data_IF_288292555019
#
_entry.id   IF_288292555019
#
_cell.length_a   1.000
_cell.length_b   1.000
_cell.length_c   1.000
_cell.angle_alpha   90.00
_cell.angle_beta   90.00
_cell.angle_gamma   90.00
#
_symmetry.space_group_name_H-M   'P 1'
#
loop_
_entity.id
_entity.type
_entity.pdbx_description
1 polymer ?
#
# COMPACT_ATOMS: atom_id res chain seq x y z
N UNK A 1 48.33 43.72 -19.93
CA UNK A 1 46.62 44.13 -20.59
C UNK A 1 45.96 45.45 -20.03
N UNK A 2 45.47 46.28 -20.68
CA UNK A 2 44.89 47.37 -20.91
C UNK A 2 43.34 46.66 -19.97
N UNK A 3 42.92 47.59 -18.77
CA UNK A 3 41.34 46.90 -18.35
C UNK A 3 40.41 47.34 -19.20
N UNK A 4 40.41 46.79 -20.64
CA UNK A 4 39.62 47.25 -21.57
C UNK A 4 37.80 47.37 -21.62
N UNK A 5 37.60 47.36 -20.48
CA UNK A 5 36.30 47.66 -19.51
C UNK A 5 35.16 46.33 -19.50
N UNK A 6 35.81 45.82 -20.01
CA UNK A 6 35.11 44.04 -20.07
C UNK A 6 33.90 44.00 -18.69
N UNK A 7 35.00 43.87 -17.99
CA UNK A 7 35.04 43.21 -16.43
C UNK A 7 33.51 44.44 -15.75
N UNK A 8 33.33 45.70 -16.43
CA UNK A 8 31.69 46.21 -15.99
C UNK A 8 30.75 45.66 -16.52
N UNK A 9 30.47 44.26 -17.74
CA UNK A 9 29.73 43.70 -17.95
C UNK A 9 29.85 41.90 -17.63
N UNK A 10 30.70 41.90 -16.50
CA UNK A 10 30.67 40.63 -15.77
C UNK A 10 30.23 40.66 -14.88
N UNK A 11 29.05 39.93 -14.33
CA UNK A 11 28.36 39.39 -13.28
C UNK A 11 28.91 39.89 -11.99
N UNK A 12 28.75 40.48 -11.09
CA UNK A 12 29.53 40.74 -9.70
C UNK A 12 30.21 39.68 -9.38
N UNK A 13 29.19 38.35 -8.81
CA UNK A 13 28.97 36.90 -8.26
C UNK A 13 30.41 36.60 -9.18
N UNK A 14 30.63 36.50 -10.21
CA UNK A 14 31.48 35.92 -11.36
C UNK A 14 32.82 36.65 -11.26
N UNK A 15 32.99 37.55 -10.97
CA UNK A 15 34.20 38.67 -11.05
C UNK A 15 35.18 38.61 -10.20
N UNK A 16 35.23 37.37 -9.84
CA UNK A 16 36.58 36.60 -8.87
C UNK A 16 36.98 35.61 -9.98
N UNK A 17 36.18 34.95 -10.60
CA UNK A 17 36.45 33.79 -10.92
C UNK A 17 36.94 34.43 -12.75
N UNK A 18 36.55 35.00 -13.31
CA UNK A 18 36.87 35.92 -14.21
C UNK A 18 38.77 36.81 -13.84
N UNK A 19 38.42 37.86 -13.36
CA UNK A 19 40.05 38.13 -12.92
C UNK A 19 40.79 37.14 -12.64
N UNK A 20 40.91 36.22 -11.98
CA UNK A 20 41.74 34.94 -11.77
C UNK A 20 42.33 34.46 -13.04
N UNK A 21 41.52 34.37 -13.85
CA UNK A 21 42.19 33.85 -15.40
C UNK A 21 42.64 35.17 -16.23
N UNK A 22 42.44 35.76 -16.20
CA UNK A 22 43.27 36.88 -16.48
C UNK A 22 44.48 37.55 -15.54
N UNK A 23 44.96 36.30 -14.83
CA UNK A 23 46.39 36.46 -13.76
C UNK A 23 47.15 35.38 -14.19
N UNK A 24 46.38 34.02 -13.89
CA UNK A 24 46.71 32.62 -14.24
C UNK A 24 46.68 32.62 -15.72
N UNK A 25 46.60 33.04 -16.87
CA UNK A 25 46.85 33.34 -18.04
C UNK A 25 48.98 33.84 -18.14
N UNK A 26 48.52 34.70 -17.33
CA UNK A 26 50.77 35.03 -17.24
C UNK A 26 51.62 34.12 -16.58
N UNK A 27 50.78 33.09 -15.89
CA UNK A 27 51.63 31.92 -15.34
C UNK A 27 51.44 30.55 -15.45
N UNK A 28 52.12 29.80 -16.07
CA UNK A 28 52.27 28.58 -15.99
C UNK A 28 51.53 27.36 -15.71
N UNK A 29 49.98 27.85 -16.47
CA UNK A 29 49.84 26.53 -16.07
C UNK A 29 49.05 26.27 -17.65
N UNK A 30 49.40 24.70 -18.01
CA UNK A 30 49.18 24.11 -19.60
C UNK A 30 47.78 23.82 -19.44
N UNK A 31 47.03 23.75 -18.56
CA UNK A 31 45.59 23.17 -18.22
C UNK A 31 44.36 24.27 -19.03
N UNK A 32 44.12 24.31 -20.33
CA UNK A 32 42.93 25.19 -21.30
C UNK A 32 41.46 24.76 -19.96
N UNK A 33 41.20 25.81 -19.37
CA UNK A 33 40.54 25.24 -18.49
C UNK A 33 38.85 26.38 -19.05
N UNK A 34 37.81 25.61 -19.42
CA UNK A 34 36.48 25.84 -19.69
C UNK A 34 36.11 26.78 -18.49
N UNK A 35 35.44 27.92 -18.42
CA UNK A 35 35.17 28.66 -17.47
C UNK A 35 33.28 29.89 -17.97
N UNK A 36 32.86 29.42 -16.93
CA UNK A 36 31.60 29.92 -17.01
C UNK A 36 30.95 31.24 -16.20
N UNK A 37 30.47 32.06 -17.06
CA UNK A 37 29.95 33.31 -16.22
C UNK A 37 28.87 33.91 -16.71
N UNK A 38 28.39 34.82 -16.39
CA UNK A 38 27.64 35.72 -16.66
C UNK A 38 28.05 37.03 -17.18
N UNK A 39 27.41 37.24 -18.76
CA UNK A 39 27.79 38.81 -18.97
C UNK A 39 26.20 39.12 -19.12
N UNK A 40 26.16 40.58 -18.94
CA UNK A 40 24.98 42.02 -18.88
C UNK A 40 25.41 42.27 -20.13
N UNK A 41 23.99 42.22 -20.94
CA UNK A 41 24.16 42.55 -22.27
C UNK A 41 23.93 43.87 -22.94
N UNK A 42 23.53 44.34 -23.63
CA UNK A 42 22.97 46.12 -23.98
C UNK A 42 21.64 46.16 -23.92
N UNK A 43 20.89 45.39 -23.77
CA UNK A 43 19.24 44.79 -23.87
C UNK A 43 18.73 44.15 -22.19
N UNK A 44 19.70 44.72 -21.26
CA UNK A 44 19.30 44.69 -19.89
C UNK A 44 19.43 42.82 -19.47
N UNK A 45 20.09 41.98 -20.25
CA UNK A 45 19.86 40.74 -19.99
C UNK A 45 20.85 39.94 -19.62
N UNK A 46 21.13 38.99 -18.58
CA UNK A 46 22.16 38.13 -18.03
C UNK A 46 22.14 37.00 -19.11
N UNK A 47 23.79 36.81 -19.72
CA UNK A 47 23.92 35.15 -20.82
C UNK A 47 24.86 34.91 -20.06
N UNK A 48 24.33 33.52 -19.95
CA UNK A 48 25.58 32.46 -19.24
C UNK A 48 26.76 31.99 -20.81
N UNK A 49 27.90 32.53 -20.21
CA UNK A 49 28.78 32.64 -20.95
C UNK A 49 29.66 31.10 -20.74
N UNK A 50 30.04 30.40 -21.69
CA UNK A 50 31.06 29.83 -21.49
C UNK A 50 32.54 29.57 -22.67
N UNK A 51 33.40 30.09 -22.28
CA UNK A 51 34.67 30.77 -22.30
C UNK A 51 35.85 29.47 -22.47
N UNK A 52 36.55 29.31 -23.59
CA UNK A 52 37.49 28.88 -23.63
C UNK A 52 38.72 29.41 -24.56
N UNK A 53 39.75 29.02 -23.75
CA UNK A 53 41.39 29.81 -24.67
C UNK A 53 42.03 28.75 -24.38
N UNK A 54 43.21 28.77 -25.53
CA UNK A 54 44.22 28.16 -25.47
C UNK A 54 45.66 29.09 -26.16
N UNK A 55 46.26 28.72 -25.49
CA UNK A 55 47.87 29.55 -25.34
C UNK A 55 48.10 29.08 -26.80
N UNK A 56 48.66 29.34 -27.76
CA UNK A 56 49.37 29.04 -29.21
C UNK A 56 50.79 29.53 -29.43
N UNK A 57 51.11 30.44 -28.83
CA UNK A 57 52.90 30.73 -28.34
C UNK A 57 53.14 31.14 -27.47
N UNK A 58 54.63 30.72 -26.96
CA UNK A 58 55.33 31.35 -25.76
C UNK A 58 56.51 31.70 -26.38
N UNK A 59 57.30 32.74 -26.05
CA UNK A 59 58.69 32.78 -26.03
C UNK A 59 59.72 32.32 -25.48
N UNK A 60 61.08 32.52 -25.51
CA UNK A 60 62.09 31.90 -25.30
C UNK A 60 62.14 31.56 -23.48
N UNK A 61 61.27 32.05 -23.27
CA UNK A 61 60.98 32.59 -21.44
C UNK A 61 60.24 31.12 -20.95
N UNK A 62 59.31 30.79 -21.68
CA UNK A 62 58.14 30.18 -21.45
C UNK A 62 56.94 30.79 -21.15
N UNK A 63 57.06 32.36 -21.68
CA UNK A 63 55.74 33.05 -21.19
C UNK A 63 54.89 32.96 -22.38
N UNK A 64 53.79 33.03 -22.18
CA UNK A 64 52.77 33.13 -23.13
C UNK A 64 52.61 34.32 -23.99
N UNK A 65 52.63 34.35 -25.06
CA UNK A 65 52.56 35.67 -26.20
C UNK A 65 50.97 35.62 -26.76
N UNK A 66 50.41 35.02 -27.07
CA UNK A 66 49.61 34.64 -27.75
C UNK A 66 48.13 33.53 -27.35
N UNK A 67 47.05 34.29 -27.39
CA UNK A 67 45.78 32.93 -26.80
C UNK A 67 44.48 33.28 -28.16
N UNK A 68 44.31 31.71 -28.13
CA UNK A 68 43.14 31.79 -29.08
C UNK A 68 42.13 31.17 -28.37
N UNK A 69 40.90 31.80 -28.89
CA UNK A 69 39.61 31.31 -27.59
C UNK A 69 38.07 31.54 -28.87
N UNK A 70 37.35 31.35 -27.66
CA UNK A 70 36.07 31.65 -28.36
C UNK A 70 35.26 31.48 -27.08
N UNK A 71 34.01 32.45 -27.28
CA UNK A 71 32.88 32.30 -26.43
C UNK A 71 31.24 32.24 -26.79
N UNK A 72 30.92 31.37 -26.11
CA UNK A 72 29.20 30.93 -26.63
C UNK A 72 29.05 31.06 -25.59
N UNK A 73 27.63 31.69 -25.45
CA UNK A 73 26.00 31.99 -25.20
C UNK A 73 25.68 30.02 -25.10
N UNK A 74 25.54 30.01 -24.10
CA UNK A 74 24.73 28.88 -23.22
C UNK A 74 23.57 28.78 -22.49
N UNK A 75 23.36 29.91 -22.44
CA UNK A 75 21.99 30.22 -21.72
C UNK A 75 20.74 29.83 -21.68
N UNK A 76 20.23 29.24 -23.34
CA UNK A 76 19.12 28.75 -23.53
C UNK A 76 19.57 27.09 -23.04
N UNK A 77 20.82 26.05 -23.22
CA UNK A 77 20.60 25.20 -22.45
C UNK A 77 20.90 24.99 -21.18
N UNK A 78 21.72 25.88 -20.43
CA UNK A 78 21.31 25.83 -19.00
C UNK A 78 19.40 26.01 -18.32
N UNK A 79 18.96 26.87 -19.26
CA UNK A 79 17.69 27.00 -18.64
C UNK A 79 17.13 25.83 -19.50
N UNK A 80 17.03 25.31 -20.46
CA UNK A 80 16.49 23.90 -20.66
C UNK A 80 17.21 22.53 -20.07
N UNK A 81 18.39 23.04 -19.54
CA UNK A 81 18.33 21.66 -18.47
C UNK A 81 17.89 21.80 -17.18
N UNK A 82 17.74 23.21 -16.54
CA UNK A 82 17.39 23.16 -14.95
C UNK A 82 15.82 23.10 -15.34
N UNK A 83 15.09 23.49 -16.43
CA UNK A 83 13.59 23.37 -16.86
C UNK A 83 13.24 21.59 -16.77
N UNK A 84 14.15 21.23 -17.46
CA UNK A 84 13.85 19.46 -17.65
C UNK A 84 14.48 18.42 -16.10
N UNK A 85 15.49 19.36 -15.29
CA UNK A 85 15.34 18.81 -14.19
C UNK A 85 14.52 18.95 -13.11
N UNK A 86 13.63 20.61 -13.11
CA UNK A 86 12.51 20.48 -12.38
C UNK A 86 11.16 19.75 -12.69
N UNK A 87 11.04 19.29 -14.21
CA UNK A 87 9.98 18.87 -14.42
C UNK A 87 10.31 17.10 -14.01
N UNK A 88 11.53 16.58 -14.09
CA UNK A 88 11.47 14.81 -13.54
C UNK A 88 11.24 15.00 -12.07
N UNK A 89 12.12 16.07 -11.28
CA UNK A 89 11.52 16.26 -9.88
C UNK A 89 10.01 16.05 -9.75
N UNK A 90 9.48 16.93 -9.98
CA UNK A 90 7.90 17.03 -10.69
C UNK A 90 7.19 15.71 -10.79
N UNK A 91 7.68 15.11 -11.94
CA UNK A 91 6.73 13.70 -12.13
C UNK A 91 7.25 12.79 -11.53
N UNK A 92 7.96 13.05 -10.71
CA UNK A 92 8.57 11.65 -9.89
C UNK A 92 8.24 11.70 -8.50
N UNK A 93 7.65 12.85 -7.74
CA UNK A 93 6.68 13.35 -7.10
C UNK A 93 5.66 12.61 -7.44
N UNK A 94 4.80 13.23 -8.25
CA UNK A 94 3.94 12.82 -9.08
C UNK A 94 2.77 11.46 -9.09
N UNK A 95 4.47 11.04 -9.51
CA UNK A 95 4.47 9.46 -9.75
C UNK A 95 4.11 8.60 -8.26
N UNK A 96 4.97 8.93 -7.34
CA UNK A 96 4.90 8.49 -6.52
C UNK A 96 3.85 8.28 -5.41
N UNK A 97 3.28 9.96 -5.64
CA UNK A 97 2.08 10.04 -4.93
C UNK A 97 0.68 8.94 -5.81
N UNK A 98 0.94 9.14 -6.97
CA UNK A 98 -0.25 8.21 -7.89
C UNK A 98 -0.15 6.72 -7.18
N UNK A 99 0.93 6.35 -7.54
CA UNK A 99 1.55 4.87 -6.97
C UNK A 99 0.87 4.82 -5.37
N UNK A 100 1.31 5.22 -4.43
CA UNK A 100 0.39 5.63 -2.89
C UNK A 100 -0.88 5.67 -3.22
N UNK A 101 -1.50 6.33 -3.55
CA UNK A 101 -3.03 6.45 -4.21
C UNK A 101 -3.66 5.17 -4.66
N UNK A 102 -2.55 4.51 -5.65
CA UNK A 102 -3.33 3.01 -6.25
C UNK A 102 -3.45 2.27 -5.67
N UNK A 103 -2.39 1.93 -4.61
CA UNK A 103 -2.30 1.43 -3.18
C UNK A 103 -3.30 1.34 -2.57
N UNK A 104 -3.82 2.59 -2.27
CA UNK A 104 -4.56 2.88 -0.90
C UNK A 104 -6.15 1.87 -2.36
N UNK A 105 -6.42 2.61 -2.53
CA UNK A 105 -7.56 2.17 -3.53
C UNK A 105 -7.72 0.77 -4.03
N UNK A 106 -6.53 -0.12 -4.27
CA UNK A 106 -6.55 -1.40 -4.33
C UNK A 106 -6.97 -1.82 -2.79
N UNK A 107 -6.53 -1.77 -2.25
CA UNK A 107 -6.59 -2.12 -0.55
C UNK A 107 -8.09 -1.83 0.26
N UNK A 108 -8.54 -0.90 -0.47
CA UNK A 108 -10.32 -0.11 0.09
C UNK A 108 -11.28 -1.33 -1.14
N UNK A 109 -10.30 -1.48 -2.41
CA UNK A 109 -11.41 -2.53 -3.03
C UNK A 109 -11.40 -3.35 -2.56
N UNK A 110 -10.64 -4.70 -2.13
CA UNK A 110 -10.16 -5.74 -1.17
C UNK A 110 -11.01 -5.89 -0.05
N UNK A 111 -11.27 -4.90 0.86
CA UNK A 111 -11.77 -4.71 2.00
C UNK A 111 -13.04 -4.81 2.08
N UNK A 112 -13.83 -3.84 0.82
CA UNK A 112 -14.78 -3.46 0.26
C UNK A 112 -15.68 -5.30 -0.17
N UNK A 113 -14.97 -6.14 -0.95
CA UNK A 113 -15.30 -7.21 -1.36
C UNK A 113 -15.45 -8.17 -0.52
N UNK A 114 -14.61 -8.57 0.82
CA UNK A 114 -14.65 -9.14 1.69
C UNK A 114 -15.82 -8.79 2.59
N UNK A 115 -16.16 -7.65 2.43
CA UNK A 115 -17.54 -7.20 3.64
C UNK A 115 -18.89 -7.45 2.79
N UNK A 116 -19.01 -6.98 1.15
CA UNK A 116 -19.94 -7.70 0.84
C UNK A 116 -20.05 -9.31 0.83
N UNK A 117 -19.34 -9.68 0.55
CA UNK A 117 -19.13 -11.62 0.73
C UNK A 117 -19.79 -11.98 1.81
N UNK A 118 -19.12 -11.41 3.29
CA UNK A 118 -19.64 -11.94 4.06
C UNK A 118 -21.12 -11.69 4.90
N UNK A 119 -21.83 -10.80 3.90
CA UNK A 119 -23.45 -9.64 4.17
C UNK A 119 -24.11 -10.59 3.35
N UNK A 120 -23.26 -11.11 2.17
CA UNK A 120 -24.67 -11.54 1.32
C UNK A 120 -24.35 -13.28 1.39
N UNK A 121 -23.39 -13.83 2.17
CA UNK A 121 -23.36 -15.42 2.98
C UNK A 121 -24.09 -14.96 4.20
N UNK A 122 -24.32 -13.85 4.88
CA UNK A 122 -25.48 -13.49 5.84
C UNK A 122 -26.69 -14.18 5.72
N UNK A 123 -27.19 -13.21 4.92
CA UNK A 123 -28.64 -13.13 4.32
C UNK A 123 -28.96 -14.54 3.38
N UNK A 124 -28.10 -15.43 2.88
CA UNK A 124 -28.17 -16.53 1.93
C UNK A 124 -28.50 -17.36 3.28
N UNK A 125 -27.25 -17.72 4.55
CA UNK A 125 -27.73 -18.05 5.28
C UNK A 125 -29.09 -18.38 6.27
N UNK A 126 -30.08 -16.92 6.73
CA UNK A 126 -31.23 -16.65 7.02
C UNK A 126 -31.83 -16.93 6.53
N UNK A 127 -31.76 -17.28 5.13
CA UNK A 127 -33.03 -17.47 3.92
C UNK A 127 -33.01 -19.23 3.84
N UNK A 128 -32.02 -19.65 3.90
CA UNK A 128 -32.01 -21.21 4.11
C UNK A 128 -32.85 -21.47 5.48
N UNK A 129 -32.37 -20.80 6.39
CA UNK A 129 -32.82 -21.11 7.94
C UNK A 129 -34.73 -20.80 7.96
N UNK A 130 -34.97 -19.97 7.16
CA UNK A 130 -36.27 -19.72 6.94
C UNK A 130 -37.25 -20.87 5.98
N UNK A 131 -36.49 -20.93 5.11
CA UNK A 131 -37.15 -22.37 4.72
C UNK A 131 -37.20 -23.43 5.15
N UNK A 132 -36.09 -23.89 6.32
CA UNK A 132 -36.04 -25.12 7.26
C UNK A 132 -36.82 -24.66 8.22
N UNK A 133 -37.68 -23.54 8.59
CA UNK A 133 -38.41 -23.53 9.77
C UNK A 133 -39.71 -23.78 9.16
N UNK A 134 -40.10 -24.02 8.02
CA UNK A 134 -41.14 -24.69 7.13
C UNK A 134 -41.26 -26.15 7.56
N UNK A 135 -40.36 -26.96 7.66
CA UNK A 135 -40.27 -28.53 7.61
C UNK A 135 -40.05 -28.99 8.73
N UNK A 136 -38.98 -27.70 9.50
CA UNK A 136 -38.97 -28.62 10.99
C UNK A 136 -39.00 -27.31 11.93
N UNK A 137 -39.91 -27.15 12.29
CA UNK A 137 -40.51 -26.27 13.64
C UNK A 137 -38.82 -26.14 14.68
N UNK A 138 -38.69 -24.72 14.89
CA UNK A 138 -37.52 -24.78 15.81
C UNK A 138 -37.73 -22.97 16.62
N UNK A 139 -37.71 -22.48 17.60
CA UNK A 139 -37.35 -21.70 18.09
C UNK A 139 -35.90 -20.69 18.00
N UNK A 140 -34.94 -21.38 17.73
CA UNK A 140 -33.68 -21.06 17.75
C UNK A 140 -32.51 -22.15 16.47
N UNK A 141 -32.08 -21.95 15.32
CA UNK A 141 -31.34 -22.73 14.81
C UNK A 141 -30.19 -21.67 13.97
N UNK A 142 -28.60 -22.39 13.87
CA UNK A 142 -27.39 -22.42 13.47
C UNK A 142 -26.75 -22.98 12.11
N UNK A 143 -25.82 -22.25 11.56
CA UNK A 143 -24.71 -22.75 10.76
C UNK A 143 -23.41 -22.80 11.24
N UNK A 144 -23.04 -24.45 11.43
CA UNK A 144 -21.66 -24.20 12.34
C UNK A 144 -20.71 -24.58 11.08
N UNK A 145 -19.50 -23.90 11.25
CA UNK A 145 -18.73 -24.59 10.16
C UNK A 145 -17.24 -25.25 10.61
N UNK A 146 -16.85 -26.50 10.16
CA UNK A 146 -15.57 -27.15 10.94
C UNK A 146 -14.44 -26.22 10.66
N UNK A 147 -13.53 -26.05 11.52
CA UNK A 147 -12.18 -25.51 11.47
C UNK A 147 -11.16 -26.26 12.21
N UNK A 148 -10.17 -26.70 11.92
CA UNK A 148 -9.34 -27.84 12.58
C UNK A 148 -10.47 -28.60 13.24
N UNK A 149 -10.09 -28.24 14.38
CA UNK A 149 -10.15 -29.18 15.82
C UNK A 149 -11.78 -28.12 16.48
N UNK A 150 -12.45 -27.37 15.81
CA UNK A 150 -13.50 -26.82 16.61
C UNK A 150 -14.63 -26.59 15.30
N UNK A 151 -15.55 -26.42 15.90
CA UNK A 151 -17.22 -25.84 14.98
C UNK A 151 -16.89 -24.54 15.33
N UNK A 152 -17.52 -23.46 14.53
CA UNK A 152 -17.39 -22.14 14.93
C UNK A 152 -19.03 -21.72 14.10
N UNK A 153 -19.64 -21.20 14.94
CA UNK A 153 -21.05 -20.77 14.64
C UNK A 153 -20.67 -19.23 13.37
N UNK A 154 -21.43 -19.35 12.48
CA UNK A 154 -21.10 -18.68 10.96
C UNK A 154 -22.25 -17.95 11.07
N UNK A 155 -23.71 -18.06 11.37
CA UNK A 155 -24.98 -17.78 11.28
C UNK A 155 -26.41 -18.45 12.12
N UNK A 156 -26.93 -17.93 11.98
CA UNK A 156 -28.04 -18.27 12.86
C UNK A 156 -29.71 -17.62 12.88
N UNK A 157 -30.46 -18.29 13.16
CA UNK A 157 -31.65 -17.60 13.09
C UNK A 157 -32.93 -17.50 14.63
N UNK A 158 -33.52 -16.44 14.94
CA UNK A 158 -34.18 -16.87 16.15
C UNK A 158 -33.73 -16.48 17.69
N UNK A 159 -32.41 -15.77 17.36
CA UNK A 159 -31.58 -15.80 17.87
C UNK A 159 -31.71 -13.83 18.74
N UNK A 160 -31.93 -13.76 20.01
CA UNK A 160 -32.41 -12.30 20.65
C UNK A 160 -31.27 -11.61 20.13
N UNK A 161 -30.34 -12.01 20.12
CA UNK A 161 -28.46 -11.09 19.76
C UNK A 161 -27.61 -11.78 19.35
N UNK A 162 -28.29 -12.42 18.18
CA UNK A 162 -26.97 -12.96 16.85
C UNK A 162 -25.36 -12.77 17.12
N UNK A 163 -25.53 -11.35 16.62
CA UNK A 163 -23.75 -10.89 17.01
C UNK A 163 -23.14 -11.65 18.23
N UNK A 164 -23.39 -11.67 19.25
CA UNK A 164 -23.01 -12.44 20.42
C UNK A 164 -23.18 -14.35 20.29
N UNK A 165 -23.47 -14.69 19.18
CA UNK A 165 -23.83 -15.66 19.19
C UNK A 165 -22.51 -16.34 17.75
N UNK A 166 -22.05 -15.41 17.03
CA UNK A 166 -21.85 -15.45 15.91
C UNK A 166 -19.84 -15.47 16.13
N UNK A 167 -19.29 -16.73 15.62
CA UNK A 167 -17.90 -17.00 16.25
C UNK A 167 -17.36 -17.53 17.56
N UNK A 168 -18.97 -18.24 17.98
CA UNK A 168 -18.65 -19.13 19.38
C UNK A 168 -18.02 -20.39 18.73
N UNK A 169 -17.31 -20.88 19.29
CA UNK A 169 -16.60 -22.23 19.20
C UNK A 169 -17.27 -23.53 20.01
N UNK A 170 -16.75 -24.46 19.48
CA UNK A 170 -16.62 -26.05 20.20
C UNK A 170 -15.81 -26.61 19.82
N UNK A 171 -14.50 -26.80 20.50
CA UNK A 171 -13.92 -28.25 20.45
C UNK A 171 -14.22 -29.19 20.10
N UNK A 172 -13.84 -29.93 19.30
CA UNK A 172 -13.94 -31.62 18.33
C UNK A 172 -12.97 -32.29 18.43
N UNK A 173 -12.65 -32.84 19.19
CA UNK A 173 -13.49 -33.75 19.87
C UNK A 173 -13.66 -33.38 20.97
N UNK A 174 -14.68 -32.80 22.01
CA UNK A 174 -15.15 -32.38 23.28
C UNK A 174 -16.44 -33.09 23.98
N UNK A 175 -16.78 -32.53 24.69
CA UNK A 175 -17.96 -32.95 25.48
C UNK A 175 -19.71 -32.28 25.30
N UNK A 176 -19.49 -32.53 23.88
CA UNK A 176 -20.98 -31.62 23.29
C UNK A 176 -21.61 -32.51 22.22
N UNK A 177 -22.74 -32.67 22.05
CA UNK A 177 -23.61 -32.97 21.21
C UNK A 177 -22.94 -33.12 19.68
N UNK A 178 -21.81 -32.28 19.43
CA UNK A 178 -21.71 -31.87 18.09
C UNK A 178 -20.68 -32.97 18.05
N UNK A 179 -19.86 -32.91 19.06
CA UNK A 179 -18.83 -34.56 18.45
C UNK A 179 -19.60 -35.77 18.06
N UNK A 180 -20.85 -35.81 18.66
CA UNK A 180 -21.43 -37.39 18.10
C UNK A 180 -21.77 -36.90 16.56
N UNK A 181 -22.52 -36.07 16.17
CA UNK A 181 -22.55 -35.73 14.81
C UNK A 181 -21.70 -35.69 13.95
N UNK A 182 -20.22 -35.09 14.69
CA UNK A 182 -19.45 -35.25 13.57
C UNK A 182 -18.12 -36.72 13.72
N UNK A 183 -18.22 -37.54 14.84
CA UNK A 183 -17.99 -38.92 14.62
C UNK A 183 -19.26 -39.83 14.19
N UNK A 184 -20.29 -39.51 14.12
CA UNK A 184 -21.31 -40.55 13.36
C UNK A 184 -21.36 -40.22 11.92
N UNK A 185 -21.07 -39.26 11.54
CA UNK A 185 -21.64 -38.22 9.98
C UNK A 185 -23.19 -38.47 9.96
N UNK A 186 -23.97 -38.46 11.12
CA UNK A 186 -25.68 -38.67 10.72
C UNK A 186 -26.22 -37.65 11.74
N UNK A 187 -27.50 -36.96 11.54
CA UNK A 187 -28.36 -36.56 12.25
C UNK A 187 -28.77 -37.45 13.63
N UNK A 188 -28.22 -36.03 14.43
CA UNK A 188 -28.63 -36.67 16.04
C UNK A 188 -29.38 -35.50 16.93
N UNK A 189 -30.55 -36.36 17.55
CA UNK A 189 -31.51 -35.93 18.27
C UNK A 189 -31.46 -35.96 19.91
N UNK A 190 -31.63 -34.85 20.35
CA UNK A 190 -31.63 -34.68 22.23
C UNK A 190 -32.64 -34.07 22.10
N UNK A 191 -33.87 -34.57 23.27
CA UNK A 191 -34.61 -34.27 24.00
C UNK A 191 -34.47 -33.23 25.34
N UNK A 192 -33.43 -33.14 25.74
CA UNK A 192 -32.86 -32.31 26.47
C UNK A 192 -31.45 -32.35 26.66
N UNK A 193 -30.78 -30.99 26.43
CA UNK A 193 -29.10 -31.04 26.30
C UNK A 193 -28.40 -30.72 27.21
N UNK A 194 -28.60 -30.61 28.91
CA UNK A 194 -28.14 -30.53 29.97
C UNK A 194 -28.25 -32.15 30.72
N UNK A 195 -29.11 -32.72 30.23
CA UNK A 195 -28.87 -33.89 30.76
C UNK A 195 -27.83 -35.08 30.52
N UNK A 196 -27.38 -35.07 29.20
CA UNK A 196 -26.05 -35.77 28.91
C UNK A 196 -24.41 -35.03 28.63
N UNK A 197 -24.45 -33.98 28.81
CA UNK A 197 -23.38 -32.68 28.71
C UNK A 197 -23.26 -31.85 29.11
N UNK A 198 -23.41 -31.97 30.90
CA UNK A 198 -23.24 -31.02 31.80
C UNK A 198 -22.25 -30.11 31.98
N UNK A 199 -20.86 -30.84 31.59
CA UNK A 199 -19.53 -30.24 31.85
C UNK A 199 -19.53 -29.05 30.88
N UNK A 200 -20.19 -29.29 29.67
CA UNK A 200 -19.71 -28.18 28.69
C UNK A 200 -20.57 -26.83 28.57
N UNK A 201 -21.53 -26.89 29.79
CA UNK A 201 -22.04 -25.89 30.10
C UNK A 201 -21.64 -24.15 30.45
N UNK A 202 -21.40 -23.46 29.53
CA UNK A 202 -20.86 -22.24 29.64
C UNK A 202 -22.15 -21.29 29.51
N UNK A 203 -22.45 -20.01 29.77
CA UNK A 203 -22.89 -19.08 30.08
C UNK A 203 -24.17 -19.08 29.02
N UNK A 204 -23.41 -19.37 27.49
CA UNK A 204 -24.40 -19.43 26.38
C UNK A 204 -25.40 -20.94 25.95
N UNK A 205 -24.59 -21.34 27.13
CA UNK A 205 -25.56 -23.17 26.54
C UNK A 205 -26.63 -23.51 27.89
N UNK A 206 -25.93 -22.72 28.87
CA UNK A 206 -27.11 -22.79 29.86
C UNK A 206 -28.51 -21.86 29.64
N UNK A 207 -28.44 -21.00 28.81
CA UNK A 207 -29.48 -20.47 28.14
C UNK A 207 -30.09 -21.65 27.30
N UNK A 208 -28.98 -22.72 27.06
CA UNK A 208 -29.90 -23.99 26.17
C UNK A 208 -30.50 -25.04 27.19
N UNK A 209 -30.20 -25.40 28.64
CA UNK A 209 -30.58 -25.65 29.10
C UNK A 209 -32.05 -26.46 29.05
N UNK A 210 -32.70 -27.43 29.18
CA UNK A 210 -34.27 -28.03 28.97
C UNK A 210 -34.21 -27.73 27.70
N UNK A 211 -33.94 -27.63 26.67
CA UNK A 211 -34.35 -27.78 25.42
C UNK A 211 -33.98 -28.44 24.62
N UNK A 212 -34.89 -28.93 23.61
CA UNK A 212 -34.55 -30.13 22.42
C UNK A 212 -33.71 -29.33 21.56
N UNK A 213 -32.62 -30.48 21.33
CA UNK A 213 -31.81 -29.95 20.02
C UNK A 213 -31.69 -31.26 18.91
N UNK A 214 -31.29 -31.00 17.80
CA UNK A 214 -31.11 -31.26 16.23
C UNK A 214 -29.77 -30.78 15.81
N UNK A 215 -29.47 -31.81 15.69
CA UNK A 215 -27.74 -31.66 14.84
C UNK A 215 -27.80 -32.49 13.68
N UNK A 216 -27.82 -31.77 12.31
CA UNK A 216 -27.41 -31.83 10.79
C UNK A 216 -25.93 -32.02 10.46
N UNK A 217 -25.62 -33.33 9.93
CA UNK A 217 -24.01 -32.72 9.23
C UNK A 217 -24.43 -32.24 8.00
N UNK A 218 -23.64 -31.33 7.78
CA UNK A 218 -23.46 -30.56 6.47
C UNK A 218 -21.93 -31.21 5.81
N UNK A 219 -22.34 -32.21 4.67
CA UNK A 219 -21.30 -33.37 4.29
C UNK A 219 -21.02 -32.95 2.69
N UNK A 220 -19.59 -32.46 2.05
CA UNK A 220 -19.10 -32.56 1.15
C UNK A 220 -18.06 -33.59 0.86
N UNK A 221 -18.18 -33.77 -0.14
CA UNK A 221 -17.06 -35.42 -0.53
C UNK A 221 -16.68 -36.05 0.36
N UNK A 222 -17.95 -36.69 1.07
CA UNK A 222 -17.94 -37.86 2.43
C UNK A 222 -16.93 -36.98 3.76
N UNK A 223 -16.71 -35.60 3.45
CA UNK A 223 -16.16 -35.10 4.27
C UNK A 223 -16.98 -34.50 5.37
N UNK A 224 -17.19 -34.20 6.57
CA UNK A 224 -17.64 -32.79 7.42
C UNK A 224 -17.33 -31.62 6.89
N UNK A 225 -18.32 -30.76 6.64
CA UNK A 225 -17.67 -29.26 6.37
C UNK A 225 -18.46 -28.52 7.66
N UNK A 226 -19.48 -29.42 8.50
CA UNK A 226 -20.15 -27.77 9.51
C UNK A 226 -21.49 -29.08 9.89
N UNK A 227 -22.26 -28.85 10.79
CA UNK A 227 -23.66 -28.78 11.08
C UNK A 227 -24.31 -27.56 11.51
N UNK A 228 -25.59 -28.20 10.92
CA UNK A 228 -26.49 -27.23 11.18
C UNK A 228 -27.48 -27.83 12.34
N UNK A 229 -27.90 -26.69 13.18
CA UNK A 229 -28.14 -27.28 14.64
C UNK A 229 -29.86 -26.39 14.70
N UNK A 230 -30.88 -27.17 15.09
CA UNK A 230 -31.84 -26.60 15.26
C UNK A 230 -32.04 -26.56 17.29
N UNK A 231 -32.85 -25.80 17.92
CA UNK A 231 -33.37 -26.02 19.17
C UNK A 231 -34.48 -25.43 19.18
N UNK A 232 -35.31 -26.64 20.16
CA UNK A 232 -36.47 -26.21 20.74
C UNK A 232 -36.98 -25.89 22.14
N UNK A 233 -37.92 -24.98 22.29
CA UNK A 233 -37.64 -24.48 24.01
C UNK A 233 -39.27 -25.18 24.09
#
# INVERSE_FOLDING_TARGET
MKDNGFMKYVNPGDAPLVRDLSVTRDKEREESGNIFFRLHTKDDDWRWILSTAVSVSKDELGKVQQYIGFDIDITEEKEAKEKLQKALVETKAAKEQAEAHALEATTMREISEIVSSSLDLDKTLEAILDQAQRLVPFDTASVQIMENNYLKIIGGRGWKNLERVIGYKWEIPGDNPNTVVVGTKKPYILGNVPERFSSSLNELTKEYAGKSWLGIPLIFREEIIGILTFLKY
#
